data_IF_713526803789
#
_entry.id   IF_713526803789
#
_cell.length_a   1.000
_cell.length_b   1.000
_cell.length_c   1.000
_cell.angle_alpha   90.00
_cell.angle_beta   90.00
_cell.angle_gamma   90.00
#
_symmetry.space_group_name_H-M   'P 1'
#
loop_
_entity.id
_entity.type
_entity.pdbx_description
1 polymer ?
#
# COMPACT_ATOMS: atom_id res chain seq x y z
N UNK A 1 -36.29 -49.21 50.83
CA UNK A 1 -37.01 -48.92 49.45
C UNK A 1 -36.07 -47.21 49.11
N UNK A 2 -35.43 -46.57 48.34
CA UNK A 2 -35.49 -45.68 48.13
C UNK A 2 -36.12 -44.64 47.40
N UNK A 3 -36.82 -44.07 47.57
CA UNK A 3 -37.48 -43.02 46.44
C UNK A 3 -36.85 -42.10 45.44
N UNK A 4 -37.01 -42.35 44.18
CA UNK A 4 -36.27 -41.91 43.52
C UNK A 4 -37.00 -40.23 42.96
N UNK A 5 -36.82 -38.95 43.81
CA UNK A 5 -37.72 -37.34 43.19
C UNK A 5 -37.21 -37.43 42.25
N UNK A 6 -37.76 -37.66 41.08
CA UNK A 6 -37.26 -36.80 39.69
C UNK A 6 -37.73 -35.72 39.68
N UNK A 7 -36.73 -34.57 40.00
CA UNK A 7 -37.14 -33.05 40.13
C UNK A 7 -37.68 -32.66 38.56
N UNK A 8 -39.06 -32.28 38.13
CA UNK A 8 -39.73 -31.74 37.22
C UNK A 8 -40.08 -30.77 37.50
N UNK A 9 -38.99 -29.89 35.99
CA UNK A 9 -38.71 -28.21 36.12
C UNK A 9 -40.13 -27.94 35.14
N UNK A 10 -40.93 -26.85 36.14
CA UNK A 10 -42.53 -26.16 35.24
C UNK A 10 -41.64 -25.59 33.69
N UNK A 11 -42.56 -25.47 33.09
CA UNK A 11 -42.66 -24.62 31.67
C UNK A 11 -42.18 -23.48 31.45
N UNK A 12 -42.33 -23.32 32.43
CA UNK A 12 -42.15 -21.76 32.52
C UNK A 12 -40.69 -21.27 33.13
N UNK A 13 -40.05 -22.09 33.85
CA UNK A 13 -38.70 -22.12 34.40
C UNK A 13 -37.54 -22.74 32.94
N UNK A 14 -37.98 -23.68 32.50
CA UNK A 14 -37.40 -23.95 31.25
C UNK A 14 -37.60 -23.23 29.87
N UNK A 15 -38.39 -22.23 29.87
CA UNK A 15 -38.09 -21.37 28.79
C UNK A 15 -37.38 -20.03 29.82
N UNK A 16 -37.48 -19.51 30.83
CA UNK A 16 -36.20 -18.67 31.10
C UNK A 16 -35.42 -18.92 30.96
N UNK A 17 -34.66 -20.13 31.32
CA UNK A 17 -33.41 -20.82 31.29
C UNK A 17 -33.12 -21.21 29.61
N UNK A 18 -33.53 -21.03 28.70
CA UNK A 18 -33.22 -21.18 27.21
C UNK A 18 -33.81 -19.76 26.54
N UNK A 19 -34.01 -18.20 27.50
CA UNK A 19 -34.10 -17.14 26.96
C UNK A 19 -32.99 -16.59 27.13
N UNK A 20 -32.51 -17.04 28.61
CA UNK A 20 -31.19 -16.90 29.05
C UNK A 20 -30.10 -17.09 28.47
N UNK A 21 -29.67 -18.69 28.01
CA UNK A 21 -28.85 -19.06 27.49
C UNK A 21 -29.03 -18.20 25.51
N UNK A 22 -29.37 -18.09 25.69
CA UNK A 22 -29.82 -17.60 24.05
C UNK A 22 -29.24 -15.70 24.02
N UNK A 23 -30.03 -14.66 24.91
CA UNK A 23 -29.15 -13.60 25.32
C UNK A 23 -27.70 -13.56 25.58
N UNK A 24 -27.29 -14.69 26.62
CA UNK A 24 -26.01 -14.91 26.61
C UNK A 24 -25.16 -15.39 25.34
N UNK A 25 -25.22 -15.91 24.84
CA UNK A 25 -25.18 -16.39 23.89
C UNK A 25 -24.96 -15.21 22.45
N UNK A 26 -25.96 -14.42 22.00
CA UNK A 26 -25.85 -13.30 21.78
C UNK A 26 -24.77 -12.01 22.34
N UNK A 27 -24.70 -11.56 23.28
CA UNK A 27 -24.20 -10.74 23.98
C UNK A 27 -22.57 -11.30 23.56
N UNK A 28 -22.21 -12.61 23.83
CA UNK A 28 -20.70 -13.12 23.66
C UNK A 28 -20.34 -13.40 22.26
N UNK A 29 -21.07 -13.65 21.21
CA UNK A 29 -20.75 -13.18 19.62
C UNK A 29 -21.21 -11.64 19.38
N UNK A 30 -21.52 -10.93 20.11
CA UNK A 30 -21.46 -9.81 19.72
C UNK A 30 -19.89 -8.90 20.28
N UNK A 31 -19.97 -9.15 21.31
CA UNK A 31 -18.41 -8.92 21.92
C UNK A 31 -16.87 -9.63 21.38
N UNK A 32 -17.17 -10.12 20.64
CA UNK A 32 -15.67 -10.88 19.55
C UNK A 32 -16.30 -10.41 18.45
N UNK A 33 -17.18 -9.68 17.77
CA UNK A 33 -17.20 -8.81 16.12
C UNK A 33 -16.60 -7.14 16.52
N UNK A 34 -15.44 -6.77 17.07
CA UNK A 34 -14.82 -5.42 16.79
C UNK A 34 -13.57 -5.91 16.57
N UNK A 35 -13.12 -6.70 15.71
CA UNK A 35 -11.27 -6.59 15.20
C UNK A 35 -11.38 -5.75 14.22
N UNK A 36 -11.16 -5.23 13.51
CA UNK A 36 -11.15 -4.10 12.85
C UNK A 36 -10.87 -5.14 11.36
N UNK A 37 -11.77 -5.03 10.45
CA UNK A 37 -11.39 -5.36 9.18
C UNK A 37 -10.54 -5.75 9.03
N UNK A 38 -9.19 -6.79 8.66
CA UNK A 38 -8.06 -6.99 8.64
C UNK A 38 -7.73 -6.31 6.83
N UNK A 39 -7.04 -5.67 6.92
CA UNK A 39 -7.38 -5.28 5.14
C UNK A 39 -7.42 -5.96 3.89
N UNK A 40 -8.34 -6.46 3.04
CA UNK A 40 -8.01 -7.56 2.58
C UNK A 40 -6.87 -7.69 1.74
N UNK A 41 -6.28 -8.63 1.35
CA UNK A 41 -4.77 -8.96 0.65
C UNK A 41 -3.45 -8.79 1.88
N UNK A 42 -3.31 -8.30 2.99
CA UNK A 42 -2.13 -7.66 3.59
C UNK A 42 -1.53 -8.87 4.38
N UNK A 43 -0.51 -9.51 3.67
CA UNK A 43 -0.01 -10.65 4.41
C UNK A 43 1.13 -10.26 5.11
N UNK A 44 1.45 -10.76 6.09
CA UNK A 44 2.69 -11.22 6.97
C UNK A 44 4.01 -10.89 6.48
N UNK A 45 4.83 -9.31 7.37
CA UNK A 45 5.89 -8.98 7.05
C UNK A 45 7.05 -10.18 6.65
N UNK A 46 7.58 -9.97 5.32
CA UNK A 46 8.78 -11.14 4.50
C UNK A 46 9.57 -10.55 4.69
N UNK A 47 11.27 -11.49 5.07
CA UNK A 47 12.41 -10.91 4.45
C UNK A 47 12.41 -10.52 3.42
N UNK A 48 13.03 -9.46 2.74
CA UNK A 48 13.62 -8.66 1.50
C UNK A 48 15.25 -8.73 1.62
N UNK A 49 15.27 -9.63 0.85
CA UNK A 49 16.88 -9.66 0.63
C UNK A 49 17.85 -8.58 -0.24
N UNK A 50 17.29 -8.29 -0.73
CA UNK A 50 18.20 -7.31 -2.12
C UNK A 50 18.04 -6.36 -2.84
N UNK A 51 16.78 -5.56 -2.39
CA UNK A 51 16.20 -4.48 -3.04
C UNK A 51 17.09 -3.02 -2.73
N UNK A 52 17.75 -2.54 -3.64
CA UNK A 52 18.66 -1.78 -3.55
C UNK A 52 18.55 -0.54 -3.41
N UNK A 53 19.57 0.15 -2.50
CA UNK A 53 19.39 1.47 -1.90
C UNK A 53 18.95 2.84 -2.27
N UNK A 54 17.99 3.18 -1.73
CA UNK A 54 17.55 4.57 -2.05
C UNK A 54 18.78 5.38 -3.12
N UNK A 55 17.97 6.22 -4.08
CA UNK A 55 19.37 6.68 -4.78
C UNK A 55 19.04 8.29 -5.32
N UNK A 56 19.81 8.89 -5.71
CA UNK A 56 19.21 10.20 -6.72
C UNK A 56 18.11 10.20 -7.40
N UNK A 57 18.41 9.05 -8.33
CA UNK A 57 16.89 7.97 -9.11
C UNK A 57 16.01 8.11 -9.03
N UNK A 58 15.89 7.65 -7.53
CA UNK A 58 14.39 7.38 -7.42
C UNK A 58 13.58 8.89 -6.97
N UNK A 59 12.44 8.61 -6.70
CA UNK A 59 11.37 9.20 -6.59
C UNK A 59 11.20 9.62 -5.12
N UNK A 60 11.76 10.55 -4.12
CA UNK A 60 11.28 10.64 -2.71
C UNK A 60 10.29 11.34 -2.44
N UNK A 61 9.47 11.27 -1.37
CA UNK A 61 9.42 12.27 -0.16
C UNK A 61 10.47 11.94 1.22
N UNK A 62 9.94 13.14 1.54
CA UNK A 62 11.49 13.20 3.19
C UNK A 62 12.55 13.61 2.28
N UNK A 63 13.69 12.98 3.32
CA UNK A 63 14.90 13.30 3.83
C UNK A 63 15.49 11.81 3.56
N UNK A 64 16.47 12.08 2.46
CA UNK A 64 17.03 11.03 1.95
C UNK A 64 18.02 9.97 2.47
N UNK A 65 18.59 11.08 3.96
CA UNK A 65 18.99 10.54 5.01
C UNK A 65 18.87 10.38 6.46
N UNK A 66 16.84 10.21 6.02
CA UNK A 66 16.03 9.89 7.11
C UNK A 66 16.65 7.87 7.28
N UNK A 67 16.63 7.92 9.08
CA UNK A 67 16.72 6.72 9.59
C UNK A 67 16.40 5.20 8.93
N UNK A 68 14.95 5.18 8.65
CA UNK A 68 13.75 4.59 7.96
C UNK A 68 13.79 5.18 6.63
N UNK A 69 13.58 4.30 5.39
CA UNK A 69 13.05 4.70 4.16
C UNK A 69 11.69 3.42 3.82
N UNK A 70 10.82 4.01 3.33
CA UNK A 70 9.42 3.20 2.89
C UNK A 70 9.52 2.70 1.47
N UNK A 71 10.12 1.86 0.71
CA UNK A 71 10.56 1.91 -0.94
C UNK A 71 9.26 1.04 -0.90
N UNK A 72 7.88 1.27 -1.79
CA UNK A 72 6.70 1.05 -2.16
C UNK A 72 6.77 1.27 -3.66
N UNK A 73 6.51 -0.42 -4.31
CA UNK A 73 6.87 -0.75 -5.91
C UNK A 73 4.55 -0.92 -5.74
N UNK A 74 4.86 0.27 -6.56
CA UNK A 74 3.35 0.61 -7.02
C UNK A 74 3.05 0.40 -8.12
N UNK A 75 1.53 0.77 -8.31
CA UNK A 75 0.83 0.61 -9.82
C UNK A 75 -0.56 1.59 -9.53
N UNK A 76 -0.13 2.53 -11.03
CA UNK A 76 -1.21 3.79 -10.64
C UNK A 76 -2.72 3.45 -11.08
N UNK A 77 -2.60 1.85 -11.66
CA UNK A 77 -4.26 1.56 -11.93
C UNK A 77 -4.64 1.18 -10.24
N UNK A 78 -3.70 0.31 -9.73
CA UNK A 78 -4.53 -0.55 -8.79
C UNK A 78 -5.16 0.55 -7.37
N UNK A 79 -6.54 -0.09 -7.14
CA UNK A 79 -7.08 0.37 -6.34
C UNK A 79 -6.24 0.77 -4.85
N UNK A 80 -5.73 -0.67 -4.38
CA UNK A 80 -5.18 -0.15 -3.02
C UNK A 80 -3.91 0.60 -3.13
N UNK A 81 -3.17 0.47 -4.09
CA UNK A 81 -1.96 1.38 -3.76
C UNK A 81 -2.75 3.20 -3.87
N UNK A 82 -3.97 2.86 -4.72
CA UNK A 82 -4.37 4.37 -4.16
C UNK A 82 -4.84 5.22 -2.49
N UNK A 83 -5.22 3.68 -1.94
CA UNK A 83 -5.30 3.91 -0.65
C UNK A 83 -4.21 3.99 0.26
N UNK A 84 -3.27 3.10 -0.34
CA UNK A 84 -2.34 3.20 1.00
C UNK A 84 -1.76 4.53 0.45
N UNK A 85 -1.53 5.60 -0.50
CA UNK A 85 -0.89 6.43 -1.03
C UNK A 85 -0.95 7.69 0.18
N UNK A 86 -2.17 7.80 0.68
CA UNK A 86 -2.16 8.95 1.31
C UNK A 86 -1.96 8.60 2.85
N UNK A 87 -1.91 7.17 2.86
CA UNK A 87 -1.15 6.54 4.29
C UNK A 87 0.31 7.00 4.77
N UNK A 88 0.97 6.37 3.29
CA UNK A 88 2.51 6.79 3.58
C UNK A 88 2.71 8.30 3.59
N UNK A 89 1.94 9.04 2.78
CA UNK A 89 2.13 10.55 2.97
C UNK A 89 2.27 10.79 4.47
N UNK A 90 1.30 10.74 5.26
CA UNK A 90 0.99 11.10 6.22
C UNK A 90 2.26 10.38 7.64
N UNK A 91 1.91 9.35 6.95
CA UNK A 91 3.62 8.57 7.94
C UNK A 91 4.33 9.49 7.76
N UNK A 92 5.09 9.71 6.38
CA UNK A 92 6.42 10.47 6.15
C UNK A 92 6.21 11.67 6.90
N UNK A 93 4.89 12.71 6.52
CA UNK A 93 4.72 14.02 7.42
C UNK A 93 4.81 14.27 8.62
N UNK A 94 4.38 13.02 9.79
CA UNK A 94 4.03 12.77 11.39
C UNK A 94 5.78 12.20 11.32
N UNK A 95 6.59 11.87 10.69
CA UNK A 95 7.83 11.33 11.19
C UNK A 95 8.54 12.64 11.86
N UNK A 96 8.42 13.40 11.63
CA UNK A 96 9.52 14.37 11.65
C UNK A 96 10.56 14.17 10.97
N UNK A 97 10.61 14.05 9.96
CA UNK A 97 12.27 13.39 9.21
C UNK A 97 12.89 12.28 9.44
N UNK A 98 12.28 11.41 10.26
CA UNK A 98 12.87 10.18 10.87
C UNK A 98 12.47 9.03 9.38
N UNK A 99 11.61 9.19 8.62
CA UNK A 99 10.81 8.20 7.65
C UNK A 99 10.92 9.02 6.18
N UNK A 100 11.39 8.23 4.98
CA UNK A 100 11.33 8.74 3.92
C UNK A 100 10.09 7.72 3.12
N UNK A 101 9.67 8.50 2.03
CA UNK A 101 8.90 7.41 1.32
C UNK A 101 9.94 7.48 -0.27
N UNK A 102 10.01 6.31 -0.84
CA UNK A 102 10.37 6.25 -2.05
C UNK A 102 9.51 5.37 -2.68
N UNK A 103 9.13 5.77 -3.88
CA UNK A 103 8.38 4.95 -5.46
C UNK A 103 8.84 4.62 -6.15
N UNK A 104 8.70 3.74 -6.43
CA UNK A 104 9.03 2.64 -7.53
C UNK A 104 7.86 1.75 -8.36
N UNK A 105 7.92 1.57 -9.47
CA UNK A 105 7.14 1.28 -10.28
C UNK A 105 6.68 -0.45 -10.17
N UNK A 106 5.65 -1.01 -10.25
CA UNK A 106 5.65 -2.26 -10.02
C UNK A 106 3.91 -2.19 -11.38
N UNK A 107 3.95 -2.01 -12.52
CA UNK A 107 2.87 -2.21 -13.18
C UNK A 107 2.19 -3.92 -12.83
N UNK A 108 0.71 -4.11 -13.10
CA UNK A 108 0.25 -5.36 -13.16
C UNK A 108 -0.47 -5.69 -14.35
N UNK A 109 0.82 -5.38 -15.58
CA UNK A 109 0.07 -5.38 -16.92
C UNK A 109 -1.36 -6.28 -17.39
N UNK A 110 -1.26 -7.37 -16.92
CA UNK A 110 -2.46 -8.21 -17.09
C UNK A 110 -3.48 -8.02 -16.70
N UNK A 111 -3.70 -6.74 -15.65
CA UNK A 111 -4.99 -7.17 -15.59
C UNK A 111 -5.07 -5.76 -14.62
N UNK A 112 -4.00 -4.66 -15.22
CA UNK A 112 -4.13 -2.95 -14.79
C UNK A 112 -3.38 -2.70 -16.44
N UNK A 113 -3.82 -2.30 -17.39
CA UNK A 113 -3.29 -2.55 -19.07
C UNK A 113 -3.33 -0.59 -19.08
N UNK A 114 -3.07 0.25 -17.82
CA UNK A 114 -2.88 1.45 -17.99
C UNK A 114 -2.01 2.00 -17.43
N UNK A 115 -1.49 0.37 -16.19
CA UNK A 115 -0.08 1.26 -15.52
C UNK A 115 0.95 1.61 -15.82
N UNK A 116 1.36 0.01 -16.75
CA UNK A 116 2.83 0.80 -17.27
C UNK A 116 2.64 2.08 -18.32
N UNK A 117 1.60 2.18 -18.70
CA UNK A 117 1.75 4.01 -19.92
C UNK A 117 1.57 4.49 -18.73
N UNK A 118 1.00 4.41 -17.90
CA UNK A 118 1.20 5.58 -16.41
C UNK A 118 2.35 6.17 -15.98
N UNK A 119 2.99 4.80 -15.88
CA UNK A 119 4.01 4.58 -15.00
C UNK A 119 5.34 5.23 -16.02
N UNK A 120 5.31 5.27 -17.33
CA UNK A 120 6.04 5.74 -18.21
C UNK A 120 5.88 7.38 -18.46
N UNK A 121 4.62 7.64 -18.47
CA UNK A 121 3.92 9.07 -18.33
C UNK A 121 4.93 9.71 -17.62
N UNK A 122 4.37 9.23 -16.14
CA UNK A 122 4.79 9.73 -14.83
C UNK A 122 6.58 9.98 -14.65
N UNK A 123 7.21 9.03 -15.11
CA UNK A 123 8.62 9.13 -15.79
C UNK A 123 8.92 10.26 -16.42
N UNK A 124 8.14 10.52 -17.48
CA UNK A 124 8.51 11.27 -18.72
C UNK A 124 8.20 13.04 -18.07
N UNK A 125 7.48 13.16 -17.00
CA UNK A 125 7.14 14.39 -15.81
C UNK A 125 8.30 14.82 -15.52
N UNK A 126 8.92 13.47 -15.01
CA UNK A 126 9.78 13.67 -13.96
C UNK A 126 11.15 14.26 -14.39
N UNK A 127 11.30 13.70 -15.88
CA UNK A 127 12.67 14.24 -16.42
C UNK A 127 12.73 15.72 -16.56
N UNK A 128 11.30 16.04 -16.50
CA UNK A 128 11.08 17.38 -16.82
C UNK A 128 10.93 18.53 -16.24
N UNK A 129 10.32 18.11 -14.97
CA UNK A 129 9.88 18.48 -13.75
C UNK A 129 10.47 18.23 -12.67
N UNK A 130 11.06 17.65 -12.80
CA UNK A 130 11.71 16.51 -11.32
C UNK A 130 11.13 15.62 -10.30
N UNK A 131 11.39 15.51 -9.50
CA UNK A 131 11.17 14.72 -8.13
C UNK A 131 9.73 15.45 -8.08
N UNK A 132 9.48 16.68 -7.74
CA UNK A 132 7.59 17.42 -7.68
C UNK A 132 7.40 17.52 -8.67
N UNK A 133 7.57 17.10 -10.25
CA UNK A 133 7.05 17.16 -11.27
C UNK A 133 6.33 15.62 -10.92
N UNK A 134 7.09 14.94 -10.46
CA UNK A 134 6.63 13.27 -10.42
C UNK A 134 5.47 13.03 -9.47
N UNK A 135 5.94 13.59 -8.11
CA UNK A 135 4.81 13.49 -7.31
C UNK A 135 3.37 14.13 -7.54
N UNK A 136 3.49 15.31 -8.40
CA UNK A 136 2.04 16.30 -8.81
C UNK A 136 1.22 15.31 -9.68
N UNK A 137 2.14 14.77 -10.44
CA UNK A 137 1.40 13.69 -11.49
C UNK A 137 1.19 12.61 -10.73
N UNK A 138 1.76 11.79 -9.99
CA UNK A 138 1.12 10.81 -9.10
C UNK A 138 -0.28 11.14 -8.30
N UNK A 139 -0.09 12.59 -7.11
CA UNK A 139 -1.46 12.34 -6.70
C UNK A 139 -2.36 12.71 -7.74
N UNK A 140 -2.30 13.73 -8.44
CA UNK A 140 -3.35 13.40 -10.10
C UNK A 140 -4.24 12.23 -10.29
N UNK A 141 -3.19 11.24 -10.96
CA UNK A 141 -3.33 10.36 -11.73
C UNK A 141 -4.07 9.37 -10.59
N UNK A 142 -3.89 8.82 -9.47
CA UNK A 142 -4.44 8.52 -8.23
C UNK A 142 -5.83 9.21 -7.95
N UNK A 143 -6.04 10.48 -7.65
CA UNK A 143 -7.07 10.65 -7.62
C UNK A 143 -8.27 10.57 -8.42
N UNK A 144 -7.83 10.27 -10.01
CA UNK A 144 -8.64 9.91 -11.06
C UNK A 144 -8.05 8.71 -11.48
N UNK A 145 -7.89 8.15 -11.24
CA UNK A 145 -7.91 6.45 -11.81
C UNK A 145 -8.99 6.09 -12.79
N UNK A 146 -9.99 6.23 -12.78
CA UNK A 146 -10.76 6.24 -13.72
C UNK A 146 -10.80 6.87 -15.32
N UNK A 147 -10.10 7.66 -15.58
CA UNK A 147 -10.14 8.74 -16.13
C UNK A 147 -8.45 8.35 -17.39
N UNK A 148 -7.97 6.93 -16.75
CA UNK A 148 -6.54 6.90 -17.20
C UNK A 148 -6.36 6.55 -18.19
N UNK A 149 -5.76 7.21 -19.15
CA UNK A 149 -5.80 7.71 -20.77
C UNK A 149 -4.59 7.61 -21.04
N UNK A 150 -3.91 7.80 -22.46
CA UNK A 150 -2.39 8.72 -23.19
C UNK A 150 -3.09 10.02 -23.25
N UNK A 151 -4.78 10.27 -23.34
CA UNK A 151 -4.75 11.55 -23.91
C UNK A 151 -5.06 12.39 -22.16
N UNK A 152 -5.28 11.79 -21.05
CA UNK A 152 -5.17 12.39 -19.74
C UNK A 152 -3.71 12.71 -19.36
N UNK A 153 -2.85 11.71 -19.81
CA UNK A 153 -1.04 11.59 -19.28
C UNK A 153 -1.07 12.90 -19.64
N UNK A 154 -1.19 13.23 -20.92
CA UNK A 154 -0.47 14.24 -21.75
C UNK A 154 -1.15 15.65 -21.10
N UNK A 155 -2.57 15.36 -21.18
CA UNK A 155 -3.01 17.01 -20.64
C UNK A 155 -2.79 17.30 -18.98
N UNK A 156 -2.39 16.27 -18.47
CA UNK A 156 -2.03 16.12 -17.14
C UNK A 156 -0.83 16.39 -16.99
N UNK A 157 0.54 16.13 -17.97
CA UNK A 157 2.17 16.61 -17.82
C UNK A 157 1.75 18.02 -18.28
N UNK A 158 0.69 18.44 -19.36
CA UNK A 158 0.76 19.81 -19.73
C UNK A 158 0.20 20.71 -18.41
N UNK A 159 -0.87 20.42 -17.61
CA UNK A 159 -1.55 20.89 -16.82
C UNK A 159 -0.21 21.21 -15.26
N UNK A 160 0.59 20.55 -15.47
CA UNK A 160 1.75 20.43 -14.37
C UNK A 160 3.10 21.69 -14.98
N UNK A 161 3.12 21.93 -16.56
CA UNK A 161 4.09 22.76 -16.82
C UNK A 161 4.94 22.00 -17.67
N UNK A 162 5.56 20.99 -18.20
CA UNK A 162 5.85 19.89 -18.85
C UNK A 162 5.64 20.05 -20.37
N UNK A 163 6.79 20.07 -20.91
CA UNK A 163 6.75 20.63 -22.74
C UNK A 163 5.90 19.57 -22.85
N UNK A 164 5.06 19.32 -24.31
CA UNK A 164 4.05 18.23 -24.77
C UNK A 164 5.05 17.31 -26.01
N UNK A 165 6.24 18.69 -26.45
CA UNK A 165 7.05 17.83 -27.06
C UNK A 165 7.62 16.74 -26.97
N UNK A 166 8.64 17.28 -25.94
CA UNK A 166 9.62 16.67 -24.98
C UNK A 166 8.77 15.51 -24.18
N UNK A 167 7.52 15.16 -23.51
CA UNK A 167 6.91 14.67 -23.40
C UNK A 167 6.51 13.24 -24.31
N UNK A 168 6.10 13.33 -25.57
CA UNK A 168 5.86 12.99 -26.12
C UNK A 168 6.84 12.00 -27.31
N UNK A 169 8.22 12.63 -26.97
CA UNK A 169 9.60 12.01 -27.05
C UNK A 169 9.93 10.55 -26.14
N UNK A 170 9.78 11.75 -25.15
CA UNK A 170 9.91 10.43 -23.80
C UNK A 170 8.82 9.56 -24.27
N UNK A 171 7.90 9.34 -24.21
CA UNK A 171 6.72 8.49 -23.86
C UNK A 171 7.46 7.30 -25.27
N UNK A 172 7.33 7.95 -26.67
CA UNK A 172 7.74 7.05 -27.59
C UNK A 172 9.75 6.22 -27.12
N UNK A 173 10.54 7.11 -26.12
CA UNK A 173 11.98 6.35 -25.98
C UNK A 173 11.63 4.66 -25.02
N UNK A 174 12.43 3.79 -25.78
CA UNK A 174 12.73 3.08 -24.91
C UNK A 174 13.31 3.02 -23.21
N UNK A 175 14.38 3.64 -23.29
CA UNK A 175 14.95 3.98 -21.70
C UNK A 175 13.86 4.16 -20.53
N UNK A 176 12.84 4.76 -20.64
CA UNK A 176 12.23 5.11 -19.80
C UNK A 176 11.17 3.74 -18.89
N UNK A 177 10.75 3.51 -20.54
CA UNK A 177 10.10 1.74 -19.94
C UNK A 177 11.44 0.29 -19.37
N UNK A 178 12.31 0.93 -19.99
CA UNK A 178 12.87 -0.07 -19.04
C UNK A 178 13.44 -0.08 -17.62
N UNK A 179 13.23 1.78 -17.27
CA UNK A 179 13.46 1.85 -15.84
C UNK A 179 12.17 1.28 -14.92
N UNK A 180 11.15 1.90 -15.69
CA UNK A 180 10.09 0.81 -14.81
C UNK A 180 9.89 -0.87 -15.25
N UNK A 181 10.26 -1.25 -16.01
CA UNK A 181 10.77 -2.52 -16.14
C UNK A 181 11.48 -3.26 -15.48
N UNK A 182 12.33 -2.60 -14.60
CA UNK A 182 13.86 -2.73 -14.00
C UNK A 182 13.22 -2.43 -12.40
N UNK A 183 12.71 -1.40 -12.37
CA UNK A 183 11.89 -1.80 -10.53
C UNK A 183 10.97 -3.10 -10.36
N UNK A 184 10.35 -2.92 -11.63
CA UNK A 184 9.21 -4.35 -11.97
C UNK A 184 9.97 -5.72 -11.38
N UNK A 185 11.33 -5.90 -12.14
CA UNK A 185 11.71 -7.06 -11.88
C UNK A 185 12.44 -7.10 -10.36
N UNK A 186 13.09 -6.15 -9.72
CA UNK A 186 13.52 -5.81 -8.84
C UNK A 186 12.53 -6.72 -7.30
N UNK A 187 11.40 -5.91 -7.67
CA UNK A 187 10.53 -5.93 -6.82
C UNK A 187 9.76 -7.58 -6.48
N UNK A 188 9.41 -8.18 -7.95
CA UNK A 188 9.32 -9.52 -8.24
C UNK A 188 10.81 -10.68 -7.42
N UNK A 189 11.71 -10.39 -7.73
CA UNK A 189 12.68 -10.93 -7.28
C UNK A 189 12.82 -10.61 -5.87
N UNK A 190 12.13 -9.74 -4.61
CA UNK A 190 12.07 -9.48 -3.16
C UNK A 190 10.76 -9.44 -3.16
N UNK A 191 10.29 -10.70 -3.57
CA UNK A 191 8.78 -10.95 -2.76
C UNK A 191 7.80 -10.18 -3.40
N UNK A 192 7.15 -9.00 -4.49
CA UNK A 192 6.63 -8.00 -4.46
C UNK A 192 6.09 -9.31 -5.83
N UNK A 193 4.95 -10.07 -5.31
CA UNK A 193 3.65 -10.73 -5.68
C UNK A 193 2.68 -9.85 -6.58
N UNK A 194 2.18 -8.57 -6.04
CA UNK A 194 1.25 -7.70 -6.62
C UNK A 194 1.64 -6.23 -5.35
N UNK A 195 0.63 -5.52 -5.76
CA UNK A 195 0.82 -4.19 -5.11
C UNK A 195 -0.36 -3.79 -4.38
N UNK A 196 -0.07 -2.41 -3.66
CA UNK A 196 0.86 -2.27 -3.22
C UNK A 196 2.16 -3.25 -2.38
N UNK A 197 3.48 -3.28 -2.78
CA UNK A 197 4.36 -3.79 -2.08
C UNK A 197 5.18 -2.94 -1.48
N UNK A 198 5.60 -2.71 -0.23
CA UNK A 198 6.52 -1.61 0.86
C UNK A 198 7.44 -2.36 1.51
N UNK A 199 8.83 -1.87 1.00
CA UNK A 199 10.07 -2.79 1.90
C UNK A 199 10.43 -1.51 2.83
N UNK A 200 10.43 -2.00 4.12
CA UNK A 200 11.19 -1.03 4.84
C UNK A 200 12.28 -0.87 5.03
N UNK A 201 13.24 -0.18 4.49
CA UNK A 201 14.58 -0.17 4.31
C UNK A 201 15.70 0.55 5.38
N UNK A 202 16.50 0.53 6.08
CA UNK A 202 17.50 0.80 6.60
C UNK A 202 18.71 -0.20 6.63
N UNK A 203 19.96 0.47 7.82
CA UNK A 203 21.29 0.48 7.21
C UNK A 203 21.85 -1.13 8.00
N UNK A 204 20.33 -1.68 8.74
CA UNK A 204 20.50 -2.68 9.37
C UNK A 204 19.57 -4.25 8.46
N UNK A 205 18.91 -3.45 8.07
CA UNK A 205 18.11 -4.58 7.31
C UNK A 205 16.93 -4.02 6.46
N UNK A 206 16.19 -5.20 5.88
CA UNK A 206 14.77 -4.93 4.89
C UNK A 206 13.85 -6.05 5.21
N UNK A 207 12.59 -5.53 5.41
CA UNK A 207 11.26 -6.03 5.41
C UNK A 207 10.38 -5.70 4.62
N UNK A 208 10.03 -7.11 3.50
CA UNK A 208 8.63 -6.87 2.68
C UNK A 208 7.06 -6.65 3.31
N UNK A 209 6.46 -5.85 3.15
CA UNK A 209 5.16 -5.47 3.56
C UNK A 209 4.52 -5.65 2.27
N UNK A 210 3.36 -6.70 1.94
CA UNK A 210 2.39 -6.92 1.07
C UNK A 210 1.25 -6.27 1.78
N UNK A 211 0.64 -5.63 0.23
CA UNK A 211 -0.66 -4.90 0.72
C UNK A 211 -1.25 -3.54 1.44
N UNK A 212 -2.53 -3.01 1.05
CA UNK A 212 -2.72 -1.77 1.71
C UNK A 212 -2.93 -1.80 3.15
N UNK A 213 -2.20 -1.54 3.94
CA UNK A 213 -1.96 -1.58 5.37
C UNK A 213 -2.81 -0.63 6.31
N UNK A 214 -3.96 -0.37 6.85
CA UNK A 214 -4.57 0.73 7.47
C UNK A 214 -3.25 1.87 8.27
N UNK A 215 -3.27 2.99 8.46
CA UNK A 215 -2.10 3.55 9.35
C UNK A 215 -1.62 3.05 10.32
N UNK A 216 -2.86 2.58 11.31
CA UNK A 216 -2.43 2.12 12.92
C UNK A 216 -1.31 0.61 12.98
N UNK A 217 -1.81 -0.34 11.59
CA UNK A 217 -1.10 -1.09 11.32
C UNK A 217 0.16 -1.17 10.79
N UNK A 218 0.06 -0.09 9.68
CA UNK A 218 1.71 0.46 9.24
C UNK A 218 2.94 0.54 10.48
N UNK A 219 2.16 1.37 11.04
CA UNK A 219 2.81 2.35 12.46
C UNK A 219 3.50 1.18 13.16
N UNK A 220 2.64 0.12 13.52
CA UNK A 220 2.56 -0.90 14.20
C UNK A 220 3.89 -2.29 13.45
N UNK A 221 4.04 -2.04 12.30
CA UNK A 221 4.55 -2.99 11.40
C UNK A 221 6.42 -2.19 11.55
N UNK A 222 6.06 -0.65 11.08
CA UNK A 222 6.86 0.28 11.62
C UNK A 222 8.22 0.28 12.71
N UNK A 223 7.32 0.12 13.82
CA UNK A 223 7.86 0.09 15.48
C UNK A 223 8.55 -1.20 15.85
N UNK A 224 7.73 -2.39 14.96
CA UNK A 224 8.48 -3.50 15.12
C UNK A 224 9.66 -3.64 14.21
N UNK A 225 9.54 -3.28 13.38
CA UNK A 225 11.17 -2.76 12.24
C UNK A 225 11.97 -2.80 13.12
N UNK A 226 11.75 -1.17 13.38
CA UNK A 226 12.72 -0.18 14.37
C UNK A 226 13.64 -1.07 15.96
N UNK A 227 12.58 -1.72 16.31
CA UNK A 227 12.52 -2.46 17.70
C UNK A 227 13.20 -3.62 17.80
N UNK A 228 13.60 -4.43 16.14
CA UNK A 228 14.21 -5.68 16.57
C UNK A 228 15.76 -5.37 16.61
N UNK A 229 16.03 -3.62 16.23
CA UNK A 229 17.55 -3.36 16.15
C UNK A 229 18.32 -3.38 17.58
#
# INVERSE_FOLDING_TARGET
MSENKTFELSPSISIIIAGVIIAGAIVFVNTRQSAPAAAAGAQAPTAATNVRAPSAQDHIIGSPSAPLVLIEYSDFQCPYCNVVHPTLKRIVEESNGQIAWVYRHLPLESIHPSAKPAAVASECVAEQLGNNGFWKFADVIFANQNKMSPQYYEQTAQSLGADLAKFKSCIASSATAKKVDADSAEAQQNGGQGTPYTVLYDKKGQVGVSGALPYEAFTSVIKSFQERQ
#
